data_IF_004877064524
#
_entry.id   IF_004877064524
#
_cell.length_a   1.000
_cell.length_b   1.000
_cell.length_c   1.000
_cell.angle_alpha   90.00
_cell.angle_beta   90.00
_cell.angle_gamma   90.00
#
_symmetry.space_group_name_H-M   'P 1'
#
loop_
_entity.id
_entity.type
_entity.pdbx_description
1 polymer ?
#
# COMPACT_ATOMS: atom_id res chain seq x y z
N UNK A 1 -20.66 72.16 33.95
CA UNK A 1 -21.28 72.71 32.55
C UNK A 1 -21.39 71.48 31.78
N UNK A 2 -22.47 70.73 31.51
CA UNK A 2 -23.32 70.91 30.28
C UNK A 2 -22.16 69.55 28.88
N UNK A 3 -22.65 68.47 28.59
CA UNK A 3 -23.60 68.38 28.22
C UNK A 3 -23.47 66.86 27.83
N UNK A 4 -24.15 65.87 27.65
CA UNK A 4 -25.08 64.66 26.75
C UNK A 4 -25.41 63.24 26.61
N UNK A 5 -26.38 62.92 26.38
CA UNK A 5 -26.48 61.44 25.92
C UNK A 5 -25.84 61.26 24.88
N UNK A 6 -25.27 60.06 24.30
CA UNK A 6 -26.18 59.19 22.97
C UNK A 6 -25.03 58.05 22.93
N UNK A 7 -26.74 57.03 23.55
CA UNK A 7 -26.10 55.78 23.39
C UNK A 7 -27.15 55.48 21.94
N UNK A 8 -27.11 54.67 20.92
CA UNK A 8 -26.61 53.44 20.47
C UNK A 8 -26.04 52.15 19.67
N UNK A 9 -25.82 51.09 19.86
CA UNK A 9 -26.62 50.19 19.20
C UNK A 9 -25.42 49.61 18.21
N UNK A 10 -25.51 48.33 17.94
CA UNK A 10 -25.28 47.49 17.19
C UNK A 10 -24.40 47.16 16.26
N UNK A 11 -23.63 45.92 16.73
CA UNK A 11 -22.53 45.30 15.77
C UNK A 11 -22.31 43.77 15.85
N UNK A 12 -22.79 42.94 17.01
CA UNK A 12 -21.93 41.65 17.25
C UNK A 12 -22.02 40.85 16.49
N UNK A 13 -20.84 41.24 15.17
CA UNK A 13 -20.12 40.35 14.23
C UNK A 13 -20.41 38.40 15.13
N UNK A 14 -21.39 37.82 14.82
CA UNK A 14 -21.58 36.66 15.26
C UNK A 14 -20.42 35.71 14.64
N UNK A 15 -19.51 35.28 15.06
CA UNK A 15 -18.78 34.45 14.36
C UNK A 15 -19.70 33.47 14.17
N UNK A 16 -20.28 32.91 13.32
CA UNK A 16 -20.82 31.25 13.34
C UNK A 16 -19.70 30.69 13.13
N UNK A 17 -19.06 30.11 14.45
CA UNK A 17 -18.98 29.00 14.36
C UNK A 17 -19.49 27.38 13.87
N UNK A 18 -19.14 26.94 12.87
CA UNK A 18 -20.20 25.62 12.32
C UNK A 18 -19.62 24.83 13.05
N UNK A 19 -20.37 24.19 14.39
CA UNK A 19 -21.19 23.66 15.13
C UNK A 19 -21.30 22.24 14.44
N UNK A 20 -20.96 21.55 14.20
CA UNK A 20 -21.45 20.02 13.83
C UNK A 20 -21.75 19.45 12.45
N UNK A 21 -20.78 18.60 12.26
CA UNK A 21 -21.91 17.10 11.42
C UNK A 21 -21.78 16.98 10.38
N UNK A 22 -21.45 16.13 9.72
CA UNK A 22 -22.52 15.56 8.31
C UNK A 22 -21.58 16.50 6.98
N UNK A 23 -20.13 15.55 6.91
CA UNK A 23 -20.08 15.69 5.56
C UNK A 23 -21.13 15.53 4.55
N UNK A 24 -21.80 16.29 3.79
CA UNK A 24 -22.68 15.92 3.07
C UNK A 24 -22.29 16.63 1.59
N UNK A 25 -21.30 16.96 1.52
CA UNK A 25 -21.14 17.31 0.14
C UNK A 25 -21.31 16.05 -0.81
N UNK A 26 -22.87 16.41 -1.37
CA UNK A 26 -23.40 15.45 -2.74
C UNK A 26 -22.31 15.87 -3.64
N UNK A 27 -20.94 15.70 -3.58
CA UNK A 27 -20.68 15.02 -5.08
C UNK A 27 -21.04 14.12 -5.94
N UNK A 28 -21.79 14.30 -6.54
CA UNK A 28 -22.27 13.64 -8.29
C UNK A 28 -21.19 12.45 -8.61
N UNK A 29 -20.66 11.47 -7.83
CA UNK A 29 -19.29 10.66 -7.94
C UNK A 29 -19.74 9.37 -8.69
N UNK A 30 -20.93 9.60 -9.91
CA UNK A 30 -21.22 8.68 -10.99
C UNK A 30 -19.94 9.11 -12.07
N UNK A 31 -19.69 9.99 -12.14
CA UNK A 31 -18.29 9.89 -13.14
C UNK A 31 -16.83 9.92 -13.20
N UNK A 32 -16.88 9.05 -11.98
CA UNK A 32 -15.52 8.24 -11.66
C UNK A 32 -15.38 6.87 -12.51
N UNK A 33 -14.97 6.22 -13.44
CA UNK A 33 -14.72 5.25 -13.73
C UNK A 33 -14.65 4.37 -12.95
N UNK A 34 -15.38 3.60 -12.04
CA UNK A 34 -15.42 2.34 -10.81
C UNK A 34 -13.65 1.85 -11.09
N UNK A 35 -12.72 1.74 -10.33
CA UNK A 35 -11.75 0.85 -10.08
C UNK A 35 -11.76 0.04 -10.40
N UNK A 36 -11.52 -0.58 -11.60
CA UNK A 36 -11.11 -2.40 -11.76
C UNK A 36 -10.20 -2.88 -10.91
N UNK A 37 -10.74 -4.11 -11.02
CA UNK A 37 -9.63 -4.92 -9.71
C UNK A 37 -9.12 -5.87 -10.51
N UNK A 38 -8.39 -6.17 -10.01
CA UNK A 38 -7.05 -7.18 -10.70
C UNK A 38 -7.37 -8.50 -9.45
N UNK A 39 -7.32 -9.80 -9.65
CA UNK A 39 -7.03 -10.42 -8.96
C UNK A 39 -5.61 -11.53 -9.15
N UNK A 40 -4.85 -11.58 -7.67
CA UNK A 40 -3.62 -12.50 -8.06
C UNK A 40 -3.74 -13.65 -6.76
N UNK A 41 -2.43 -14.39 -7.06
CA UNK A 41 -2.54 -15.57 -6.17
C UNK A 41 -0.89 -14.54 -5.62
N UNK A 42 -0.97 -14.42 -4.52
CA UNK A 42 1.06 -14.03 -4.05
C UNK A 42 1.17 -15.34 -2.78
N UNK A 43 2.18 -15.28 -3.20
CA UNK A 43 3.04 -16.44 -2.50
C UNK A 43 4.10 -15.88 -1.96
N UNK A 44 4.71 -16.17 -0.84
CA UNK A 44 6.15 -15.99 0.06
C UNK A 44 6.80 -17.47 0.01
N UNK A 45 8.11 -17.55 -0.14
CA UNK A 45 8.77 -19.09 -0.46
C UNK A 45 10.25 -18.79 -0.19
N UNK A 46 10.52 -20.12 1.28
CA UNK A 46 12.06 -20.13 1.23
C UNK A 46 12.19 -21.54 1.46
N UNK A 47 13.42 -22.30 0.75
CA UNK A 47 13.55 -23.54 1.20
C UNK A 47 14.30 -23.36 2.53
N UNK A 48 13.67 -23.10 3.68
CA UNK A 48 14.46 -23.34 5.13
C UNK A 48 13.57 -23.51 5.85
N UNK A 49 13.98 -24.75 7.17
CA UNK A 49 13.09 -25.03 8.14
C UNK A 49 12.22 -24.32 9.08
N UNK A 50 12.65 -22.86 9.34
CA UNK A 50 12.22 -22.11 10.31
C UNK A 50 11.31 -20.93 9.50
N UNK A 51 11.32 -20.88 8.44
CA UNK A 51 10.37 -20.10 7.36
C UNK A 51 8.81 -20.44 7.03
N UNK A 52 8.29 -20.26 7.44
CA UNK A 52 6.90 -20.27 7.10
C UNK A 52 6.09 -19.67 5.72
N UNK A 53 6.21 -20.80 4.52
CA UNK A 53 5.63 -20.55 3.13
C UNK A 53 4.19 -20.47 3.51
N UNK A 54 3.58 -19.33 2.84
CA UNK A 54 2.47 -19.03 2.99
C UNK A 54 1.89 -18.26 1.25
N UNK A 55 0.25 -18.41 1.36
CA UNK A 55 -0.24 -18.18 0.16
C UNK A 55 -1.26 -17.43 0.39
N UNK A 56 -1.40 -16.35 -0.06
CA UNK A 56 -2.80 -15.24 -0.11
C UNK A 56 -3.95 -15.27 -1.87
N UNK A 57 -4.48 -15.09 -1.83
CA UNK A 57 -5.46 -14.09 -2.65
C UNK A 57 -5.73 -12.78 -2.55
N UNK A 58 -5.89 -11.97 -3.63
CA UNK A 58 -5.79 -10.55 -2.98
C UNK A 58 -6.46 -9.75 -4.38
N UNK A 59 -7.17 -9.00 -3.81
CA UNK A 59 -8.26 -8.15 -5.00
C UNK A 59 -7.32 -6.79 -4.79
N UNK A 60 -6.19 -6.44 -6.16
CA UNK A 60 -5.94 -5.05 -5.74
C UNK A 60 -6.55 -3.82 -7.08
N UNK A 61 -6.04 -2.90 -6.94
CA UNK A 61 -6.10 -1.50 -7.95
C UNK A 61 -5.75 -2.25 -9.50
N UNK A 62 -6.26 -2.29 -10.65
CA UNK A 62 -5.76 -2.27 -11.85
C UNK A 62 -4.27 -1.41 -12.02
N UNK A 63 -3.46 -1.43 -12.29
CA UNK A 63 -2.01 -1.22 -12.50
C UNK A 63 -1.46 -1.05 -11.30
N UNK A 64 -1.65 -2.00 -10.14
CA UNK A 64 -0.95 -2.17 -9.30
C UNK A 64 -0.04 -2.39 -9.78
N UNK A 65 1.37 -2.37 -8.83
CA UNK A 65 2.68 -3.18 -9.08
C UNK A 65 2.56 -4.47 -7.74
N UNK A 66 3.82 -5.13 -8.31
CA UNK A 66 4.27 -6.45 -7.07
C UNK A 66 4.08 -5.99 -5.99
N UNK A 67 5.24 -4.89 -5.76
CA UNK A 67 4.86 -4.15 -4.45
C UNK A 67 3.61 -3.65 -3.97
N UNK A 68 2.81 -3.12 -4.78
CA UNK A 68 1.41 -2.65 -4.33
C UNK A 68 0.48 -4.26 -3.48
N UNK A 69 0.97 -5.44 -4.66
CA UNK A 69 0.56 -6.56 -4.00
C UNK A 69 1.41 -6.74 -2.57
N UNK A 70 2.28 -6.88 -2.48
CA UNK A 70 2.91 -6.85 -0.98
C UNK A 70 2.30 -5.77 0.20
N UNK A 71 2.41 -4.97 0.10
CA UNK A 71 1.20 -3.96 0.46
C UNK A 71 0.08 -4.61 0.65
N UNK A 72 -0.75 -5.05 0.17
CA UNK A 72 -1.83 -5.55 0.40
C UNK A 72 -1.99 -7.34 1.40
N UNK A 73 -0.75 -7.75 0.76
CA UNK A 73 -0.38 -8.50 1.63
C UNK A 73 -0.68 -8.67 3.38
N UNK A 74 0.51 -7.60 3.36
CA UNK A 74 0.64 -7.32 4.70
C UNK A 74 -0.39 -6.54 5.23
N UNK A 75 -1.49 -5.83 4.60
CA UNK A 75 -2.36 -5.15 5.21
C UNK A 75 -3.41 -5.99 5.29
N UNK A 76 -3.71 -6.98 4.90
CA UNK A 76 -4.10 -8.78 5.03
C UNK A 76 -4.24 -9.50 6.07
N UNK A 77 -3.05 -9.64 6.66
CA UNK A 77 -2.31 -10.70 7.52
C UNK A 77 -0.26 -10.17 7.83
N UNK A 78 -0.49 -9.26 7.97
CA UNK A 78 0.92 -8.56 9.14
C UNK A 78 1.74 -9.36 9.38
N UNK A 79 1.29 -10.65 10.27
CA UNK A 79 2.04 -11.54 11.08
C UNK A 79 3.25 -12.42 9.80
N UNK A 80 2.34 -12.96 8.71
CA UNK A 80 2.51 -13.94 7.86
C UNK A 80 3.46 -13.13 6.70
N UNK A 81 3.06 -11.83 6.22
CA UNK A 81 3.46 -11.10 4.91
C UNK A 81 4.42 -9.83 5.28
N UNK A 82 4.68 -9.59 6.51
CA UNK A 82 5.63 -8.65 7.00
C UNK A 82 7.04 -8.55 6.35
N UNK A 83 7.07 -7.64 5.70
CA UNK A 83 8.91 -7.46 5.06
C UNK A 83 9.48 -6.19 4.49
N UNK A 84 10.59 -5.96 4.83
CA UNK A 84 11.21 -5.21 4.35
C UNK A 84 12.10 -4.32 3.24
N UNK A 85 12.25 -2.88 3.07
CA UNK A 85 13.06 -3.18 1.56
C UNK A 85 13.58 -1.86 2.22
N UNK A 86 14.70 -1.23 0.97
CA UNK A 86 14.92 -0.24 0.94
C UNK A 86 14.99 0.33 -0.84
N UNK A 87 14.89 1.81 -0.76
CA UNK A 87 14.57 2.45 -1.17
C UNK A 87 15.84 2.53 -2.83
N UNK A 88 15.94 2.03 -4.02
CA UNK A 88 16.83 2.56 -5.31
C UNK A 88 16.83 3.21 -5.95
N UNK A 89 17.87 3.46 -6.98
CA UNK A 89 17.18 4.05 -8.12
C UNK A 89 16.08 3.37 -8.98
N UNK A 90 16.22 2.01 -9.08
CA UNK A 90 15.60 0.98 -9.44
C UNK A 90 14.19 0.58 -8.95
N UNK A 91 13.75 1.20 -8.07
CA UNK A 91 12.73 1.36 -6.58
C UNK A 91 12.91 0.39 -5.72
N UNK A 92 11.46 0.20 -4.83
CA UNK A 92 11.89 -0.96 -3.85
C UNK A 92 12.67 -2.11 -3.82
N UNK A 93 13.81 -2.10 -3.17
CA UNK A 93 14.27 -3.97 -2.99
C UNK A 93 14.15 -4.12 -1.70
N UNK A 94 13.54 -5.65 -2.54
CA UNK A 94 13.29 -5.71 -1.03
C UNK A 94 13.95 -6.60 0.09
N UNK A 95 14.50 -6.31 1.03
CA UNK A 95 15.63 -6.64 2.04
C UNK A 95 15.31 -7.69 3.19
N UNK A 96 14.31 -8.51 3.71
CA UNK A 96 13.71 -9.27 4.55
C UNK A 96 12.32 -9.78 3.97
N UNK A 97 11.85 -11.53 4.28
CA UNK A 97 10.33 -11.35 4.26
C UNK A 97 10.00 -11.59 5.66
N UNK A 98 9.07 -12.00 6.31
CA UNK A 98 9.38 -12.86 7.65
C UNK A 98 10.22 -12.51 8.52
N UNK A 99 11.30 -11.45 8.55
CA UNK A 99 12.94 -11.29 9.15
C UNK A 99 13.65 -12.16 8.83
N UNK A 100 13.79 -13.11 7.60
CA UNK A 100 14.54 -13.94 6.78
C UNK A 100 15.13 -12.55 5.74
N UNK A 101 16.64 -12.17 6.56
CA UNK A 101 16.95 -11.19 6.04
C UNK A 101 18.02 -11.63 4.13
N UNK A 102 18.46 -11.16 3.14
CA UNK A 102 19.14 -11.27 2.59
C UNK A 102 20.76 -10.50 2.93
N UNK A 103 20.88 -11.47 2.20
CA UNK A 103 22.92 -11.34 2.31
C UNK A 103 23.74 -11.14 1.52
N UNK A 104 24.76 -10.22 1.33
CA UNK A 104 25.80 -10.53 0.19
C UNK A 104 26.66 -11.54 0.40
N UNK A 105 27.05 -11.35 1.93
CA UNK A 105 28.02 -11.87 2.19
C UNK A 105 27.47 -13.50 1.91
N UNK A 106 26.50 -14.48 2.49
CA UNK A 106 25.77 -15.59 2.03
C UNK A 106 25.47 -16.03 0.66
N UNK A 107 25.23 -14.32 -0.10
CA UNK A 107 24.95 -14.59 -1.45
C UNK A 107 23.28 -15.02 -1.42
N UNK A 108 22.63 -14.24 -0.63
CA UNK A 108 20.93 -14.55 -0.83
C UNK A 108 20.74 -13.29 -1.10
N UNK A 109 19.08 -13.77 -1.76
CA UNK A 109 18.13 -12.43 -1.82
C UNK A 109 16.36 -13.19 -1.99
N UNK A 110 15.72 -11.79 -1.98
CA UNK A 110 14.41 -12.04 -2.59
C UNK A 110 14.34 -12.10 -3.98
N UNK A 111 14.00 -13.28 -4.70
CA UNK A 111 13.54 -13.13 -6.25
C UNK A 111 12.53 -13.05 -6.22
N UNK A 112 11.94 -12.29 -7.54
CA UNK A 112 10.61 -12.16 -7.83
C UNK A 112 10.05 -12.90 -8.93
N UNK A 113 9.15 -13.50 -8.60
CA UNK A 113 8.33 -14.63 -9.63
C UNK A 113 7.07 -13.74 -10.39
N UNK A 114 6.87 -14.77 -11.53
CA UNK A 114 5.56 -14.41 -12.02
C UNK A 114 4.99 -15.63 -12.75
N UNK A 115 4.16 -16.36 -12.61
CA UNK A 115 3.65 -18.11 -13.00
C UNK A 115 4.90 -18.51 -13.39
N UNK A 116 5.69 -18.93 -12.20
CA UNK A 116 6.88 -19.71 -12.36
C UNK A 116 8.06 -18.98 -12.89
N UNK A 117 8.16 -18.11 -14.00
CA UNK A 117 9.16 -17.41 -14.24
C UNK A 117 10.09 -16.06 -13.59
N UNK A 118 11.02 -16.08 -13.61
CA UNK A 118 11.84 -14.66 -12.94
C UNK A 118 11.43 -14.02 -13.69
N UNK A 119 11.22 -12.34 -13.10
CA UNK A 119 11.02 -10.91 -13.39
C UNK A 119 12.00 -10.27 -13.71
N UNK A 120 12.41 -9.87 -14.88
CA UNK A 120 13.40 -8.40 -15.02
C UNK A 120 13.02 -7.76 -14.93
N UNK A 121 12.11 -6.81 -14.30
CA UNK A 121 11.78 -6.28 -13.13
C UNK A 121 11.86 -5.99 -11.63
N UNK A 122 11.42 -5.05 -11.04
CA UNK A 122 11.64 -4.71 -10.25
C UNK A 122 9.98 -4.94 -9.14
N UNK A 123 10.38 -4.65 -8.00
CA UNK A 123 8.56 -4.90 -7.69
C UNK A 123 7.52 -3.62 -7.63
N UNK A 124 8.47 -2.34 -7.66
CA UNK A 124 7.97 -1.22 -7.89
C UNK A 124 7.53 -0.97 -9.64
N UNK A 125 8.27 -1.67 -10.21
CA UNK A 125 7.62 -1.66 -11.88
C UNK A 125 7.11 -2.95 -12.49
N UNK A 126 7.16 -3.94 -12.15
CA UNK A 126 6.52 -4.90 -12.13
C UNK A 126 4.97 -4.58 -12.10
N UNK A 127 4.37 -4.42 -13.44
CA UNK A 127 2.11 -4.60 -13.40
C UNK A 127 1.68 -5.44 -13.71
N UNK A 128 0.90 -5.62 -12.49
CA UNK A 128 0.41 -7.14 -12.23
C UNK A 128 -0.74 -7.21 -13.00
N UNK A 129 -1.23 -8.78 -13.75
CA UNK A 129 -2.22 -8.47 -14.37
C UNK A 129 -3.10 -10.15 -13.49
N UNK A 130 -4.46 -9.75 -13.67
CA UNK A 130 -5.24 -10.85 -13.70
C UNK A 130 -5.22 -12.78 -13.70
N UNK A 131 -5.25 -12.94 -12.58
CA UNK A 131 -4.93 -14.66 -12.94
C UNK A 131 -3.32 -14.88 -12.99
N UNK A 132 -2.33 -13.89 -12.11
CA UNK A 132 -1.01 -14.01 -11.73
C UNK A 132 -0.84 -14.81 -10.52
N UNK A 133 0.01 -16.16 -10.73
CA UNK A 133 0.64 -16.13 -9.46
C UNK A 133 2.55 -15.60 -9.15
N UNK A 134 2.05 -14.72 -8.35
CA UNK A 134 3.10 -13.73 -7.93
C UNK A 134 3.69 -14.58 -6.54
N UNK A 135 5.16 -14.80 -6.67
CA UNK A 135 5.58 -15.30 -5.85
C UNK A 135 6.95 -14.45 -5.72
N UNK A 136 7.10 -14.48 -4.16
CA UNK A 136 9.08 -13.80 -3.72
C UNK A 136 9.49 -15.00 -2.67
N UNK A 137 10.40 -15.47 -3.10
CA UNK A 137 10.96 -16.88 -3.33
C UNK A 137 12.44 -16.36 -2.66
N UNK A 138 13.00 -16.69 -1.56
CA UNK A 138 14.08 -16.66 -0.58
C UNK A 138 15.18 -17.52 -1.63
N UNK A 139 16.32 -17.15 -2.55
CA UNK A 139 17.13 -17.58 -3.06
C UNK A 139 18.59 -17.21 -2.88
N UNK A 140 19.61 -17.97 -4.03
CA UNK A 140 21.28 -18.06 -3.91
C UNK A 140 21.56 -17.92 -5.55
N UNK A 141 22.28 -16.39 -5.79
CA UNK A 141 23.19 -16.78 -7.04
C UNK A 141 24.72 -16.69 -6.85
#
# INVERSE_FOLDING_TARGET
MMQSLAIPLAGFLLLVLPTGGLCQDSEDFSLFPRPRKVFVLYSISADISTFTNDTVLLYVLRDSTFFDVMNAAVAKDCSRFRFTYEYSNLGPYITSVQGLMASDKQRTYWELMSNDVRLDKGAGNYKVTTWERLEIRYSKY
#
